data_IF_065951071605
#
_entry.id   IF_065951071605
#
_cell.length_a   1.000
_cell.length_b   1.000
_cell.length_c   1.000
_cell.angle_alpha   90.00
_cell.angle_beta   90.00
_cell.angle_gamma   90.00
#
_symmetry.space_group_name_H-M   'P 1'
#
loop_
_entity.id
_entity.type
_entity.pdbx_description
1 polymer ?
#
# COMPACT_ATOMS: atom_id res chain seq x y z
N UNK A 1 -5.95 9.76 10.29
CA UNK A 1 -6.77 9.52 9.04
C UNK A 1 -7.64 8.50 9.36
N UNK A 2 -9.34 8.60 8.77
CA UNK A 2 -10.29 7.61 8.62
C UNK A 2 -10.17 6.79 7.47
N UNK A 3 -11.15 5.79 7.56
CA UNK A 3 -11.61 5.07 6.59
C UNK A 3 -11.86 5.65 4.91
N UNK A 4 -12.43 6.28 5.27
CA UNK A 4 -13.08 6.88 4.06
C UNK A 4 -11.98 8.32 3.57
N UNK A 5 -11.34 8.90 4.42
CA UNK A 5 -10.19 9.79 4.29
C UNK A 5 -9.06 9.06 3.58
N UNK A 6 -8.88 8.04 4.20
CA UNK A 6 -8.08 7.03 3.25
C UNK A 6 -8.02 6.59 2.08
N UNK A 7 -9.45 6.03 2.08
CA UNK A 7 -9.62 5.58 0.60
C UNK A 7 -9.72 6.81 -0.65
N UNK A 8 -10.28 8.23 -0.50
CA UNK A 8 -10.41 8.89 -1.13
C UNK A 8 -8.71 9.49 -1.45
N UNK A 9 -7.98 9.01 -0.09
CA UNK A 9 -6.38 9.75 -1.05
C UNK A 9 -5.91 8.45 -1.21
N UNK A 10 -5.94 7.11 -1.50
CA UNK A 10 -5.56 6.42 -2.10
C UNK A 10 -6.22 6.78 -3.58
N UNK A 11 -7.14 7.13 -3.84
CA UNK A 11 -8.06 7.42 -5.45
C UNK A 11 -7.15 8.37 -5.88
N UNK A 12 -7.23 9.14 -4.81
CA UNK A 12 -6.44 10.56 -5.54
C UNK A 12 -4.97 10.97 -6.22
N UNK A 13 -4.42 9.86 -5.63
CA UNK A 13 -3.25 9.29 -6.53
C UNK A 13 -2.70 9.13 -7.75
N UNK A 14 -3.79 8.81 -9.04
CA UNK A 14 -3.47 8.68 -9.80
C UNK A 14 -4.45 7.82 -10.69
N UNK A 15 -4.53 7.29 -11.53
CA UNK A 15 -5.05 6.24 -12.04
C UNK A 15 -4.75 4.75 -11.21
N UNK A 16 -5.98 4.67 -10.08
CA UNK A 16 -5.95 4.06 -9.09
C UNK A 16 -6.93 2.85 -9.69
N UNK A 17 -7.15 1.40 -9.40
CA UNK A 17 -8.25 0.43 -9.29
C UNK A 17 -8.36 -0.43 -7.85
N UNK A 18 -9.67 0.04 -7.61
CA UNK A 18 -9.56 -1.49 -6.08
C UNK A 18 -10.74 -2.44 -6.37
N UNK A 19 -10.25 -3.62 -5.71
CA UNK A 19 -10.79 -4.10 -5.76
C UNK A 19 -10.76 -5.25 -4.69
N UNK A 20 -11.14 -6.23 -4.75
CA UNK A 20 -11.80 -7.15 -3.72
C UNK A 20 -11.41 -8.57 -4.35
N UNK A 21 -9.89 -8.49 -3.78
CA UNK A 21 -9.71 -9.61 -4.89
C UNK A 21 -9.87 -11.36 -4.01
N UNK A 22 -10.00 -11.21 -3.11
CA UNK A 22 -9.98 -12.63 -2.20
C UNK A 22 -11.85 -12.54 -1.09
N UNK A 23 -13.02 -12.25 -1.87
CA UNK A 23 -13.81 -11.96 -1.31
C UNK A 23 -14.59 -13.20 -1.19
N UNK A 24 -14.21 -13.93 -2.45
CA UNK A 24 -15.14 -15.26 -2.04
C UNK A 24 -13.64 -16.13 -1.04
N UNK A 25 -12.88 -15.99 -0.49
CA UNK A 25 -12.47 -16.71 0.42
C UNK A 25 -12.42 -15.84 1.90
N UNK A 26 -12.25 -17.03 3.30
CA UNK A 26 -12.62 -17.02 4.24
C UNK A 26 -12.04 -15.52 4.66
N UNK A 27 -12.57 -14.47 5.29
CA UNK A 27 -12.12 -13.33 6.03
C UNK A 27 -10.92 -12.62 4.75
N UNK A 28 -11.57 -12.81 3.38
CA UNK A 28 -11.48 -11.95 2.37
C UNK A 28 -11.87 -10.73 2.17
N UNK A 29 -13.14 -10.96 2.50
CA UNK A 29 -13.88 -10.16 2.25
C UNK A 29 -13.73 -8.43 2.78
N UNK A 30 -13.18 -8.13 3.36
CA UNK A 30 -12.72 -7.43 3.85
C UNK A 30 -11.24 -7.24 3.65
N UNK A 31 -10.69 -7.17 2.87
CA UNK A 31 -9.49 -6.92 2.16
C UNK A 31 -9.49 -6.08 1.02
N UNK A 32 -9.17 -4.98 1.08
CA UNK A 32 -9.34 -3.88 0.15
C UNK A 32 -7.99 -3.51 -0.71
N UNK A 33 -7.96 -3.86 -1.79
CA UNK A 33 -6.83 -3.91 -2.77
C UNK A 33 -6.76 -2.92 -3.20
N UNK A 34 -5.92 -1.74 -3.64
CA UNK A 34 -5.72 -0.60 -4.42
C UNK A 34 -4.51 -1.59 -5.59
N UNK A 35 -4.60 -0.85 -6.36
CA UNK A 35 -3.93 -1.40 -8.14
C UNK A 35 -2.94 -0.17 -8.55
N UNK A 36 -2.38 0.01 -9.18
CA UNK A 36 -1.81 1.12 -10.30
C UNK A 36 -0.67 0.13 -11.48
N UNK A 37 -1.10 0.52 -12.81
CA UNK A 37 -0.65 -0.11 -13.42
C UNK A 37 -0.79 -1.59 -13.84
N UNK A 38 -1.78 -1.83 -13.22
CA UNK A 38 -2.60 -3.49 -12.67
C UNK A 38 -1.64 -4.37 -11.62
N UNK A 39 -0.71 -3.47 -10.91
CA UNK A 39 0.13 -4.03 -10.04
C UNK A 39 -0.24 -3.43 -8.52
N UNK A 40 -0.86 -4.50 -7.66
CA UNK A 40 -0.79 -4.00 -6.02
C UNK A 40 0.38 -2.97 -5.29
N UNK A 41 -0.46 -1.84 -4.91
CA UNK A 41 0.51 -0.97 -4.39
C UNK A 41 0.23 -0.91 -3.00
N UNK A 42 -1.00 -1.43 -2.54
CA UNK A 42 -1.76 -0.99 -0.91
C UNK A 42 -2.88 -2.43 -0.47
N UNK A 43 -2.88 -2.70 0.60
CA UNK A 43 -3.57 -3.43 0.85
C UNK A 43 -4.37 -3.16 2.31
N UNK A 44 -5.19 -2.76 2.42
CA UNK A 44 -5.77 -2.05 3.48
C UNK A 44 -7.50 -3.46 4.26
N UNK A 45 -7.09 -3.85 5.51
CA UNK A 45 -7.95 -4.33 6.14
C UNK A 45 -8.59 -3.53 6.75
N UNK A 46 -10.09 -4.04 6.06
CA UNK A 46 -11.16 -2.86 6.64
C UNK A 46 -11.87 -2.99 7.98
N UNK A 47 -10.98 -4.53 8.53
CA UNK A 47 -12.26 -5.45 9.97
C UNK A 47 -10.84 -4.51 11.03
N UNK A 48 -9.31 -4.55 10.53
CA UNK A 48 -8.63 -4.59 11.49
C UNK A 48 -7.74 -3.13 11.30
N UNK A 49 -8.14 -1.91 10.83
CA UNK A 49 -7.71 -0.97 10.05
C UNK A 49 -6.31 -1.61 10.09
N UNK A 50 -5.90 -1.92 9.29
CA UNK A 50 -4.32 -2.17 8.50
C UNK A 50 -3.72 -1.96 7.28
N UNK A 51 -2.91 -1.59 7.27
CA UNK A 51 -2.71 -1.78 5.90
C UNK A 51 -1.14 -2.17 5.86
N UNK A 52 -1.20 -2.43 4.31
CA UNK A 52 0.72 -2.80 3.91
C UNK A 52 0.69 -2.52 2.41
N UNK A 53 1.97 -1.98 2.59
CA UNK A 53 2.50 -0.82 1.07
C UNK A 53 4.07 -1.43 1.08
N UNK A 54 4.36 -1.19 -0.46
CA UNK A 54 5.62 -1.61 -0.60
C UNK A 54 6.49 -0.06 0.10
N UNK A 55 7.60 -0.34 -0.23
CA UNK A 55 8.65 0.74 0.69
C UNK A 55 9.75 0.14 0.55
N UNK A 56 11.17 1.22 0.34
CA UNK A 56 12.54 0.87 -0.13
C UNK A 56 12.76 0.53 1.46
N UNK A 57 13.62 -0.70 0.82
CA UNK A 57 14.29 -1.24 2.26
C UNK A 57 15.20 -0.45 2.88
N UNK A 58 16.22 0.62 2.37
CA UNK A 58 16.59 1.53 3.70
C UNK A 58 15.47 2.40 4.49
N UNK A 59 13.97 2.77 3.82
CA UNK A 59 13.25 3.05 4.66
C UNK A 59 12.73 2.09 5.58
N UNK A 60 12.44 1.23 5.32
CA UNK A 60 11.32 0.39 6.47
C UNK A 60 12.66 0.62 7.67
N UNK A 61 14.36 0.00 7.16
CA UNK A 61 15.66 0.00 8.26
C UNK A 61 14.79 1.39 9.34
N UNK A 62 14.45 2.45 8.33
CA UNK A 62 14.49 3.71 9.74
C UNK A 62 13.11 3.53 10.00
N UNK A 63 12.07 3.34 9.76
CA UNK A 63 10.86 3.24 10.49
C UNK A 63 10.32 2.05 11.55
N UNK A 64 11.28 1.14 11.23
CA UNK A 64 10.59 0.01 12.02
C UNK A 64 11.79 -0.05 13.32
N UNK A 65 10.63 0.07 14.49
CA UNK A 65 10.58 0.36 15.81
C UNK A 65 10.98 1.57 16.47
N UNK A 66 10.85 2.62 15.38
CA UNK A 66 10.91 4.13 16.04
C UNK A 66 9.77 4.77 15.48
N UNK A 67 8.95 4.62 14.37
CA UNK A 67 7.83 5.25 14.22
C UNK A 67 6.30 4.94 14.28
N UNK A 68 5.94 5.67 14.94
CA UNK A 68 4.87 4.82 15.68
C UNK A 68 3.98 4.33 14.40
N UNK A 69 3.00 3.50 14.74
CA UNK A 69 1.90 3.17 13.93
C UNK A 69 2.65 1.90 12.57
N UNK A 70 4.41 1.76 13.09
CA UNK A 70 4.60 1.30 11.50
C UNK A 70 5.08 0.02 12.18
N UNK A 71 4.83 -1.58 11.47
CA UNK A 71 4.93 -2.53 12.21
C UNK A 71 5.33 -3.83 10.82
N UNK A 72 6.02 -4.30 11.58
CA UNK A 72 6.68 -5.69 9.64
C UNK A 72 5.14 -5.91 9.50
N UNK A 73 5.33 -6.30 8.34
CA UNK A 73 4.15 -7.43 7.48
C UNK A 73 3.70 -8.69 8.39
N UNK A 74 2.36 -8.98 7.79
CA UNK A 74 2.09 -10.26 7.87
C UNK A 74 3.08 -11.08 7.01
N UNK A 75 2.84 -12.43 7.39
CA UNK A 75 3.61 -13.59 6.95
C UNK A 75 3.93 -13.76 5.39
N UNK A 76 2.35 -13.10 4.65
CA UNK A 76 2.56 -13.34 3.60
C UNK A 76 3.23 -12.18 2.69
N UNK A 77 3.95 -11.34 3.40
CA UNK A 77 4.49 -10.35 2.21
C UNK A 77 5.95 -10.23 3.02
N UNK A 78 7.04 -9.94 2.56
CA UNK A 78 8.84 -10.07 2.12
C UNK A 78 8.46 -8.68 3.43
N UNK A 79 9.34 -9.20 4.05
CA UNK A 79 9.94 -7.99 5.21
C UNK A 79 11.03 -7.01 4.86
N UNK A 80 11.56 -7.38 3.52
CA UNK A 80 12.50 -6.38 3.11
C UNK A 80 11.92 -5.47 1.63
N UNK A 81 10.34 -5.46 1.19
CA UNK A 81 10.19 -4.86 0.66
C UNK A 81 9.29 -4.59 1.11
N UNK A 82 8.01 -4.64 2.02
CA UNK A 82 6.96 -4.04 2.54
C UNK A 82 6.83 -4.26 4.07
N UNK A 83 5.64 -3.34 4.39
CA UNK A 83 5.41 -2.41 5.57
C UNK A 83 4.31 -2.77 5.77
N UNK A 84 3.77 -2.76 6.98
CA UNK A 84 2.41 -2.74 7.94
C UNK A 84 2.39 -1.39 8.41
N UNK A 85 1.03 -1.14 8.85
CA UNK A 85 0.52 0.26 9.18
C UNK A 85 -0.54 0.16 9.90
N UNK A 86 -0.25 0.67 10.93
CA UNK A 86 -1.91 1.07 12.14
C UNK A 86 -2.59 1.91 11.78
N UNK A 87 -3.52 1.79 10.86
CA UNK A 87 -4.18 3.23 10.94
C UNK A 87 -4.90 3.95 12.01
N UNK A 88 -4.99 3.13 12.82
CA UNK A 88 -5.67 4.62 14.51
C UNK A 88 -4.26 5.07 15.02
N UNK A 89 -3.11 4.83 15.04
CA UNK A 89 -2.12 4.92 15.23
C UNK A 89 -0.88 5.94 14.43
N UNK A 90 -0.77 5.59 13.41
CA UNK A 90 0.30 6.59 12.70
C UNK A 90 -0.15 7.55 12.30
N UNK A 91 0.52 8.59 12.34
CA UNK A 91 0.03 9.93 11.70
C UNK A 91 0.04 10.08 10.14
N UNK A 92 -0.55 11.35 10.26
CA UNK A 92 -1.74 11.48 8.58
C UNK A 92 -0.32 11.65 7.90
N UNK A 93 1.11 12.24 7.87
CA UNK A 93 1.74 12.62 7.02
C UNK A 93 2.75 11.86 6.80
N UNK A 94 2.70 10.86 8.18
CA UNK A 94 3.45 9.75 7.53
C UNK A 94 2.54 8.49 6.60
N UNK A 95 1.69 8.53 6.91
CA UNK A 95 0.76 7.54 6.33
C UNK A 95 0.95 8.06 5.01
N UNK A 96 0.33 9.54 4.61
CA UNK A 96 0.34 9.77 3.19
C UNK A 96 1.93 9.54 2.44
N UNK A 97 2.93 9.91 2.98
CA UNK A 97 4.11 10.00 2.36
C UNK A 97 4.51 8.48 2.19
N UNK A 98 3.99 7.36 2.91
CA UNK A 98 4.54 6.12 2.63
C UNK A 98 3.26 5.23 1.75
N UNK A 99 2.00 5.61 1.67
CA UNK A 99 1.01 5.64 0.75
C UNK A 99 1.59 5.69 -0.75
N UNK A 100 1.83 7.00 -0.48
CA UNK A 100 1.92 8.00 -2.14
C UNK A 100 3.40 7.04 -2.58
N UNK A 101 4.65 6.73 -1.73
CA UNK A 101 6.02 6.18 -1.98
C UNK A 101 5.47 4.76 -2.89
N UNK A 102 4.70 4.04 -1.87
CA UNK A 102 4.30 2.72 -2.40
C UNK A 102 3.55 2.96 -4.10
N UNK A 103 3.15 3.83 -3.99
CA UNK A 103 2.23 4.07 -5.13
C UNK A 103 3.28 4.35 -6.60
N UNK A 104 4.60 5.48 -5.97
CA UNK A 104 5.21 5.46 -6.91
C UNK A 104 6.34 4.48 -7.47
N UNK A 105 6.57 3.62 -6.35
CA UNK A 105 7.69 2.37 -6.38
C UNK A 105 7.04 1.58 -7.46
N UNK A 106 6.03 1.44 -7.34
CA UNK A 106 5.12 0.36 -7.79
C UNK A 106 4.55 1.16 -9.53
N UNK A 107 4.22 2.49 -9.75
CA UNK A 107 4.28 2.87 -11.01
C UNK A 107 5.64 3.06 -11.62
N UNK A 108 6.49 3.71 -10.96
CA UNK A 108 7.78 3.75 -11.65
C UNK A 108 8.69 2.67 -12.46
N UNK A 109 8.12 1.27 -11.62
CA UNK A 109 9.00 0.02 -12.05
C UNK A 109 7.80 -0.31 -13.21
N UNK A 110 6.59 -0.62 -13.47
CA UNK A 110 5.50 -0.81 -14.12
C UNK A 110 5.26 -0.17 -15.59
N UNK A 111 5.12 1.24 -15.17
CA UNK A 111 4.67 2.28 -16.22
C UNK A 111 6.01 2.61 -16.77
N UNK A 112 6.58 2.50 -16.61
CA UNK A 112 8.33 2.80 -17.67
C UNK A 112 8.38 0.96 -18.25
N UNK A 113 8.11 0.31 -18.06
CA UNK A 113 8.45 -1.29 -18.68
C UNK A 113 7.20 -0.66 -19.90
N UNK A 114 5.48 -0.71 -19.65
CA UNK A 114 4.90 -0.29 -20.51
C UNK A 114 5.77 0.76 -21.55
N UNK A 115 5.64 1.91 -20.88
CA UNK A 115 6.44 2.70 -22.59
C UNK A 115 7.41 2.33 -22.98
N UNK A 116 8.03 1.78 -22.89
CA UNK A 116 9.17 1.14 -23.49
C UNK A 116 8.69 -0.12 -24.37
N UNK A 117 7.61 -0.90 -24.19
CA UNK A 117 6.93 -1.81 -24.82
C UNK A 117 6.47 -0.83 -25.87
N UNK A 118 5.49 0.08 -25.64
CA UNK A 118 4.62 0.86 -26.54
C UNK A 118 5.47 1.61 -27.58
N UNK A 119 6.58 1.97 -27.04
CA UNK A 119 7.39 2.62 -28.44
C UNK A 119 8.68 1.62 -29.51
N UNK A 120 7.83 0.29 -29.06
CA UNK A 120 8.57 -0.48 -30.22
C UNK A 120 7.24 -0.98 -31.56
#
# INVERSE_FOLDING_TARGET
>A
MNIEEFHEFCLSLGEVEEKFPFAKMPGGDTLLVFYVCSHTFCYCDLHEFTVVVKCQTERIAELLGTAEGVTPPDSHFSVKYWIGIDLPTIHDELLKELVAGSFEIVKEKYAKKGKKSSQK
#
